data_IF_988887031873
#
_entry.id   IF_988887031873
#
_cell.length_a   1.000
_cell.length_b   1.000
_cell.length_c   1.000
_cell.angle_alpha   90.00
_cell.angle_beta   90.00
_cell.angle_gamma   90.00
#
_symmetry.space_group_name_H-M   'P 1'
#
loop_
_entity.id
_entity.type
_entity.pdbx_description
1 polymer ?
#
# COMPACT_ATOMS: atom_id res chain seq x y z
N UNK A 1 -4.13 29.22 -8.17
CA UNK A 1 -3.73 30.30 -7.91
C UNK A 1 -2.70 30.90 -7.04
N UNK A 2 -1.50 31.46 -8.25
CA UNK A 2 -0.16 31.71 -7.01
C UNK A 2 0.26 32.94 -7.15
N UNK A 3 1.19 33.48 -5.91
CA UNK A 3 1.97 34.95 -6.59
C UNK A 3 3.19 34.49 -7.07
N UNK A 4 3.73 35.71 -7.30
CA UNK A 4 4.54 35.62 -8.54
C UNK A 4 6.04 35.32 -8.00
N UNK A 5 6.54 35.18 -6.78
CA UNK A 5 7.47 34.91 -6.15
C UNK A 5 7.46 33.80 -5.85
N UNK A 6 6.59 32.43 -5.94
CA UNK A 6 6.58 30.83 -5.92
C UNK A 6 7.63 30.82 -5.97
N UNK A 7 7.64 30.65 -7.66
CA UNK A 7 8.79 30.50 -8.51
C UNK A 7 10.14 30.04 -8.02
N UNK A 8 10.61 31.48 -7.59
CA UNK A 8 11.83 31.70 -7.16
C UNK A 8 12.10 31.27 -5.90
N UNK A 9 11.09 31.39 -5.07
CA UNK A 9 11.33 30.62 -4.24
C UNK A 9 11.35 29.19 -3.75
N UNK A 10 10.66 28.38 -4.99
CA UNK A 10 11.06 27.13 -5.41
C UNK A 10 12.47 26.78 -5.93
N UNK A 11 13.09 27.71 -6.43
CA UNK A 11 14.38 27.28 -7.70
C UNK A 11 13.64 27.35 -9.27
N UNK A 12 12.63 26.99 -9.26
CA UNK A 12 11.72 26.50 -10.46
C UNK A 12 12.56 26.85 -11.41
N UNK A 13 13.05 26.36 -12.90
CA UNK A 13 13.65 26.90 -14.13
C UNK A 13 12.83 26.83 -14.78
N UNK A 14 11.98 28.31 -15.27
CA UNK A 14 11.22 28.17 -16.42
C UNK A 14 11.66 28.72 -17.65
N UNK A 15 11.60 27.95 -18.84
CA UNK A 15 11.51 28.40 -20.17
C UNK A 15 11.08 29.14 -20.58
N UNK A 16 11.30 29.99 -21.87
CA UNK A 16 10.89 30.84 -22.10
C UNK A 16 9.97 31.37 -21.97
N UNK A 17 11.02 32.04 -20.72
CA UNK A 17 10.06 32.95 -19.70
C UNK A 17 10.07 34.61 -20.10
N UNK A 18 8.87 34.87 -20.15
CA UNK A 18 8.40 36.41 -20.69
C UNK A 18 7.73 37.20 -19.58
N UNK A 19 8.36 38.34 -19.50
CA UNK A 19 7.61 39.39 -18.55
C UNK A 19 6.12 40.00 -19.10
N UNK A 20 5.23 39.92 -18.27
CA UNK A 20 3.77 40.01 -18.64
C UNK A 20 4.14 41.71 -18.09
N UNK A 21 2.97 42.74 -18.95
CA UNK A 21 2.86 43.91 -18.35
C UNK A 21 2.49 43.52 -16.91
N UNK A 22 2.40 44.83 -15.98
CA UNK A 22 2.59 44.28 -14.30
C UNK A 22 1.35 44.49 -14.08
N UNK A 23 0.21 44.85 -14.97
CA UNK A 23 -1.56 44.17 -14.63
C UNK A 23 -2.63 42.95 -15.33
N UNK A 24 -1.01 41.64 -15.68
CA UNK A 24 -1.65 40.81 -16.71
C UNK A 24 -1.13 39.58 -15.75
N UNK A 25 -1.87 38.52 -15.31
CA UNK A 25 -1.75 37.53 -14.84
C UNK A 25 -1.00 36.95 -16.01
N UNK A 26 0.38 35.73 -15.42
CA UNK A 26 1.21 35.02 -15.98
C UNK A 26 0.87 33.66 -15.89
N UNK A 27 0.52 32.83 -17.08
CA UNK A 27 0.05 31.78 -17.58
C UNK A 27 1.66 31.16 -17.65
N UNK A 28 1.70 29.91 -16.72
CA UNK A 28 3.20 28.95 -16.78
C UNK A 28 2.67 27.43 -17.62
N UNK A 29 3.05 27.07 -18.10
CA UNK A 29 2.76 25.88 -18.50
C UNK A 29 4.20 24.62 -18.19
N UNK A 30 3.08 23.57 -17.53
CA UNK A 30 4.17 22.34 -17.71
C UNK A 30 4.66 21.61 -19.45
N UNK A 31 5.96 21.50 -19.54
CA UNK A 31 6.72 20.73 -20.52
C UNK A 31 5.30 20.27 -20.88
N UNK A 32 4.49 18.90 -20.14
CA UNK A 32 3.60 18.06 -21.05
C UNK A 32 2.42 18.26 -21.19
N UNK A 33 1.75 19.68 -20.95
CA UNK A 33 0.48 20.64 -21.07
C UNK A 33 1.30 21.17 -22.64
N UNK A 34 2.29 21.58 -22.77
CA UNK A 34 2.80 22.75 -23.81
C UNK A 34 2.71 21.38 -24.95
N UNK A 35 3.47 20.29 -24.93
CA UNK A 35 3.34 19.22 -25.98
C UNK A 35 2.23 18.64 -26.21
N UNK A 36 1.07 18.23 -25.34
CA UNK A 36 -0.29 18.04 -25.69
C UNK A 36 -0.85 18.81 -26.28
N UNK A 37 -0.91 20.29 -25.43
CA UNK A 37 -2.20 20.88 -25.89
C UNK A 37 -2.20 21.99 -27.40
N UNK A 38 -0.56 22.16 -27.41
CA UNK A 38 0.63 23.35 -27.94
C UNK A 38 0.98 23.11 -29.07
N UNK A 39 1.43 21.47 -29.03
CA UNK A 39 1.76 20.95 -30.12
C UNK A 39 3.97 20.80 -29.88
N UNK A 40 3.64 21.15 -28.86
CA UNK A 40 5.42 22.02 -28.38
C UNK A 40 5.80 23.73 -29.10
N UNK A 41 4.84 24.63 -29.45
CA UNK A 41 4.30 25.38 -30.51
C UNK A 41 5.39 26.63 -29.88
N UNK A 42 6.66 27.11 -29.67
CA UNK A 42 7.00 28.34 -28.95
C UNK A 42 7.14 29.76 -29.59
N UNK A 43 6.05 29.53 -30.33
CA UNK A 43 5.13 31.28 -30.95
C UNK A 43 4.21 31.61 -29.73
N UNK A 44 3.80 30.56 -29.14
CA UNK A 44 2.42 30.58 -28.11
C UNK A 44 2.98 31.66 -26.54
N UNK A 45 4.21 32.00 -26.97
CA UNK A 45 5.04 32.74 -25.72
C UNK A 45 4.05 34.19 -25.98
N UNK A 46 4.16 34.88 -24.83
CA UNK A 46 3.42 36.02 -24.87
C UNK A 46 1.78 36.40 -25.27
N UNK A 47 1.47 35.46 -26.14
CA UNK A 47 0.20 35.75 -26.59
C UNK A 47 -0.88 35.23 -24.94
N UNK A 48 -2.36 36.36 -25.41
CA UNK A 48 -3.27 36.20 -24.03
C UNK A 48 -3.97 35.09 -25.06
N UNK A 49 -4.24 34.12 -23.59
CA UNK A 49 -5.30 33.46 -23.17
C UNK A 49 -6.39 33.01 -22.22
N UNK A 50 -7.32 32.77 -22.57
CA UNK A 50 -8.49 32.77 -21.72
C UNK A 50 -8.48 31.45 -20.60
N UNK A 51 -8.21 31.71 -19.50
CA UNK A 51 -8.47 30.73 -18.24
C UNK A 51 -9.33 30.81 -17.56
N UNK A 52 -10.16 30.46 -17.90
CA UNK A 52 -12.02 30.24 -16.96
C UNK A 52 -12.63 31.66 -17.38
N UNK A 53 -12.54 32.79 -16.11
CA UNK A 53 -12.95 34.04 -16.27
C UNK A 53 -11.80 34.77 -16.29
N UNK A 54 -10.33 34.05 -16.47
CA UNK A 54 -9.23 35.54 -16.96
C UNK A 54 -8.78 35.28 -17.64
N UNK A 55 -8.14 36.17 -18.22
CA UNK A 55 -7.15 37.04 -19.46
C UNK A 55 -5.96 36.26 -19.33
N UNK A 56 -5.27 35.72 -19.52
CA UNK A 56 -3.86 35.41 -19.14
C UNK A 56 -2.65 35.49 -19.85
N UNK A 57 -1.63 35.58 -19.75
CA UNK A 57 -0.52 35.90 -21.06
C UNK A 57 0.56 34.45 -20.70
N UNK A 58 0.42 34.03 -21.87
CA UNK A 58 1.61 32.41 -21.93
C UNK A 58 3.10 33.12 -21.84
N UNK A 59 3.58 32.66 -20.16
CA UNK A 59 4.98 33.13 -19.77
C UNK A 59 5.97 32.53 -20.04
N UNK A 60 5.78 31.36 -19.95
CA UNK A 60 6.77 29.88 -19.86
C UNK A 60 6.36 28.95 -19.89
N UNK A 61 7.50 27.87 -19.39
CA UNK A 61 7.44 26.76 -19.57
C UNK A 61 8.36 25.84 -18.35
N UNK A 62 7.65 25.07 -17.42
CA UNK A 62 8.62 24.50 -16.56
C UNK A 62 8.98 23.01 -17.22
N UNK A 63 10.16 22.64 -16.89
CA UNK A 63 11.09 21.75 -17.43
C UNK A 63 10.03 20.18 -16.02
N UNK A 64 10.18 19.12 -17.04
CA UNK A 64 9.87 17.54 -16.29
C UNK A 64 10.36 17.49 -14.97
N UNK A 65 9.71 17.17 -14.20
CA UNK A 65 10.60 16.95 -12.50
C UNK A 65 11.09 18.32 -11.72
N UNK A 66 10.77 19.55 -12.54
CA UNK A 66 11.26 20.29 -11.28
C UNK A 66 10.05 21.05 -10.37
N UNK A 67 8.79 20.19 -10.62
CA UNK A 67 7.81 20.59 -9.65
C UNK A 67 7.72 19.68 -8.85
N UNK A 68 8.28 20.12 -7.76
CA UNK A 68 8.57 19.13 -6.21
C UNK A 68 7.52 19.06 -5.31
N UNK A 69 5.90 19.93 -5.42
CA UNK A 69 5.15 20.01 -4.89
C UNK A 69 4.06 18.88 -4.96
N UNK A 70 3.73 18.13 -3.97
CA UNK A 70 2.09 17.15 -4.29
C UNK A 70 1.66 17.56 -5.53
N UNK A 71 1.03 16.04 -5.95
CA UNK A 71 0.31 16.67 -7.10
C UNK A 71 0.52 17.06 -8.95
N UNK A 72 -0.27 16.40 -9.75
CA UNK A 72 0.40 16.71 -11.03
C UNK A 72 -0.09 18.38 -11.18
N UNK A 73 0.20 18.86 -11.72
CA UNK A 73 0.27 20.65 -11.86
C UNK A 73 0.74 20.42 -13.31
N UNK A 74 -0.44 20.70 -14.16
CA UNK A 74 -0.47 20.87 -15.73
C UNK A 74 0.03 22.41 -15.77
N UNK A 75 -0.13 23.18 -15.45
CA UNK A 75 -0.43 24.80 -15.63
C UNK A 75 -0.53 25.29 -13.92
N UNK A 76 0.32 26.99 -13.95
CA UNK A 76 0.28 27.66 -12.83
C UNK A 76 -0.42 28.84 -13.26
N UNK A 77 -1.24 29.49 -12.56
CA UNK A 77 -1.80 30.85 -12.99
C UNK A 77 -1.48 32.00 -11.84
N UNK A 78 -0.10 32.73 -12.74
CA UNK A 78 0.27 33.28 -11.46
C UNK A 78 -0.46 35.10 -11.36
N UNK A 79 -1.26 35.22 -10.32
CA UNK A 79 -1.84 36.71 -10.06
C UNK A 79 -0.60 37.77 -10.00
N UNK A 80 -1.02 38.96 -10.28
CA UNK A 80 -0.35 40.29 -9.77
C UNK A 80 -0.57 40.53 -8.64
N UNK A 81 0.21 41.34 -7.74
CA UNK A 81 0.14 41.30 -6.49
C UNK A 81 -0.76 42.19 -6.09
N UNK A 82 -1.71 43.27 -6.73
CA UNK A 82 -3.03 44.12 -6.27
C UNK A 82 -3.94 43.42 -6.58
N UNK A 83 -3.94 41.89 -7.45
CA UNK A 83 -5.59 41.29 -7.59
C UNK A 83 -6.14 40.63 -6.38
N UNK A 84 -7.41 41.55 -6.43
CA UNK A 84 -7.96 40.96 -4.69
C UNK A 84 -9.02 39.92 -4.96
N UNK A 85 -8.44 39.72 -5.99
CA UNK A 85 -9.33 38.00 -6.15
C UNK A 85 -9.14 36.71 -5.22
N UNK A 86 -7.95 36.72 -3.81
CA UNK A 86 -7.79 35.79 -2.98
C UNK A 86 -8.67 36.12 -1.45
N UNK A 87 -9.09 37.34 -1.51
CA UNK A 87 -9.87 37.49 -0.27
C UNK A 87 -11.19 36.40 0.35
N UNK A 88 -10.89 35.38 0.78
CA UNK A 88 -11.64 34.38 1.68
C UNK A 88 -11.58 32.94 1.09
N UNK A 89 -10.61 32.95 -0.04
CA UNK A 89 -9.90 31.40 -0.47
C UNK A 89 -8.78 31.19 0.55
N UNK A 90 -9.47 29.50 0.96
CA UNK A 90 -7.95 28.70 1.75
C UNK A 90 -6.91 28.49 0.87
N UNK A 91 -6.26 29.02 1.64
CA UNK A 91 -4.84 29.01 0.40
C UNK A 91 -3.31 28.28 1.50
N UNK A 92 -2.29 28.32 0.75
CA UNK A 92 -1.08 27.75 1.61
C UNK A 92 0.28 28.75 1.31
N UNK A 93 0.72 28.84 1.83
CA UNK A 93 2.10 30.01 2.07
C UNK A 93 3.23 29.16 2.28
N UNK A 94 4.46 29.53 0.77
CA UNK A 94 5.71 28.74 1.12
C UNK A 94 7.04 29.73 1.33
N UNK A 95 7.41 29.25 2.22
CA UNK A 95 8.23 30.05 2.98
C UNK A 95 9.80 29.47 2.64
N UNK A 96 10.47 30.01 2.81
CA UNK A 96 12.40 30.22 2.75
C UNK A 96 12.82 30.02 4.31
N UNK A 97 13.26 28.87 5.20
CA UNK A 97 13.55 29.40 6.78
C UNK A 97 15.07 30.21 6.46
N UNK A 98 15.35 31.33 6.94
CA UNK A 98 17.05 31.49 6.88
C UNK A 98 17.63 30.50 7.80
N UNK A 99 17.23 30.10 8.98
CA UNK A 99 17.87 29.19 10.47
C UNK A 99 17.05 28.42 10.68
N UNK A 100 17.13 26.92 10.71
CA UNK A 100 16.67 26.40 11.47
C UNK A 100 17.15 26.40 12.96
N UNK A 101 16.01 26.63 13.57
CA UNK A 101 16.09 26.43 14.93
C UNK A 101 15.69 25.44 15.22
N UNK A 102 16.92 24.36 15.94
CA UNK A 102 16.87 23.30 16.49
C UNK A 102 15.64 23.13 17.49
N UNK A 103 15.02 23.60 17.39
CA UNK A 103 13.90 23.77 18.40
C UNK A 103 12.51 23.57 17.92
N UNK A 104 12.83 23.49 16.48
CA UNK A 104 10.66 23.42 15.71
C UNK A 104 11.09 22.24 15.28
N UNK A 105 9.86 21.76 16.03
CA UNK A 105 9.60 20.20 15.91
C UNK A 105 9.05 19.80 13.92
N UNK A 106 8.38 18.63 14.14
CA UNK A 106 7.82 18.44 12.59
C UNK A 106 6.62 19.10 12.28
N UNK A 107 6.21 19.81 12.80
CA UNK A 107 5.20 20.85 12.69
C UNK A 107 4.86 21.79 13.67
N UNK A 108 4.87 23.11 13.76
CA UNK A 108 4.91 24.23 14.64
C UNK A 108 4.29 25.27 13.92
N UNK A 109 3.40 26.09 15.57
CA UNK A 109 2.25 27.24 15.06
C UNK A 109 3.41 28.55 14.63
N UNK A 110 3.06 29.44 13.92
CA UNK A 110 3.86 30.51 13.89
C UNK A 110 2.50 31.59 13.61
N UNK A 111 2.65 32.44 14.20
CA UNK A 111 1.52 33.91 14.42
C UNK A 111 2.33 34.76 13.40
N UNK A 112 1.97 35.84 12.74
CA UNK A 112 2.19 36.42 11.53
C UNK A 112 1.67 37.84 11.47
N UNK A 113 2.01 39.05 11.69
CA UNK A 113 1.19 40.41 11.61
C UNK A 113 0.94 40.46 10.01
N UNK A 114 -0.24 40.77 9.65
CA UNK A 114 -1.07 41.15 8.56
C UNK A 114 -1.04 42.57 8.03
N UNK A 115 -0.63 42.72 6.71
CA UNK A 115 -0.81 44.45 6.59
C UNK A 115 -1.94 45.61 7.54
N UNK A 116 -2.79 44.75 7.59
CA UNK A 116 -3.75 45.49 8.56
C UNK A 116 -3.64 44.97 10.11
N UNK A 117 -2.87 44.66 10.59
CA UNK A 117 -2.53 45.22 11.65
C UNK A 117 -3.01 43.89 13.08
N UNK A 118 -3.80 42.74 12.26
CA UNK A 118 -3.74 41.53 13.11
C UNK A 118 -2.83 40.49 12.70
N UNK A 119 -2.90 39.86 13.52
CA UNK A 119 -2.06 38.26 13.56
C UNK A 119 -2.80 37.34 13.08
N UNK A 120 -2.13 36.64 11.85
CA UNK A 120 -2.82 35.55 11.72
C UNK A 120 -2.18 34.07 11.90
N UNK A 121 -2.45 32.94 12.33
CA UNK A 121 -1.88 31.93 12.97
C UNK A 121 -1.98 31.02 11.75
N UNK A 122 -0.56 30.24 11.48
CA UNK A 122 -0.61 29.63 10.32
C UNK A 122 -0.09 28.10 10.68
N UNK A 123 -0.36 27.51 10.65
CA UNK A 123 0.00 25.77 10.67
C UNK A 123 1.09 25.46 9.32
N UNK A 124 2.45 25.37 10.36
CA UNK A 124 3.93 25.03 9.39
C UNK A 124 3.87 23.79 9.33
N UNK A 125 4.93 23.40 8.61
CA UNK A 125 5.21 22.13 8.21
C UNK A 125 6.41 22.19 6.98
N UNK A 126 7.71 21.38 7.72
CA UNK A 126 8.76 21.40 6.59
C UNK A 126 8.61 20.37 5.71
N UNK A 127 8.75 20.85 4.37
CA UNK A 127 9.06 20.83 3.14
C UNK A 127 9.57 19.56 2.98
N UNK A 128 10.40 18.90 3.71
CA UNK A 128 11.90 18.15 3.69
C UNK A 128 11.65 17.03 4.69
N UNK A 129 10.92 17.38 5.61
CA UNK A 129 10.38 16.32 6.00
C UNK A 129 8.87 14.86 5.60
N UNK A 130 8.27 15.72 5.04
CA UNK A 130 7.39 14.97 4.42
C UNK A 130 7.90 13.96 3.02
N UNK A 131 9.02 14.24 2.88
CA UNK A 131 9.88 13.08 2.01
C UNK A 131 10.37 11.69 2.88
N UNK A 132 9.78 11.70 4.68
CA UNK A 132 9.93 10.25 5.11
C UNK A 132 8.58 9.51 4.38
N UNK A 133 8.84 8.90 3.76
CA UNK A 133 7.96 8.32 3.01
C UNK A 133 7.10 7.17 3.78
N UNK A 134 5.44 6.94 2.82
CA UNK A 134 4.45 6.60 3.52
C UNK A 134 4.55 5.13 3.56
N UNK A 135 5.88 4.58 3.23
CA UNK A 135 7.11 3.37 3.10
C UNK A 135 7.07 3.01 4.81
N UNK A 136 7.85 3.78 5.02
CA UNK A 136 8.40 3.77 6.70
C UNK A 136 7.21 3.48 7.36
N UNK A 137 5.85 4.26 7.38
CA UNK A 137 4.69 3.94 8.34
C UNK A 137 4.48 2.60 7.97
N UNK A 138 4.28 2.45 7.00
CA UNK A 138 3.64 0.92 6.32
C UNK A 138 4.87 -0.33 6.86
N UNK A 139 6.02 -0.27 6.97
CA UNK A 139 7.33 -0.95 7.51
C UNK A 139 6.90 -1.42 8.68
N UNK A 140 6.81 -0.15 9.37
CA UNK A 140 6.59 -0.25 10.97
C UNK A 140 5.12 -1.16 11.41
N UNK A 141 4.55 -0.78 10.39
CA UNK A 141 3.24 -1.41 10.25
C UNK A 141 2.69 -3.26 10.28
N UNK A 142 3.78 -3.29 9.56
CA UNK A 142 4.13 -4.76 9.52
C UNK A 142 4.72 -5.90 9.79
N UNK A 143 5.75 -4.83 11.00
CA UNK A 143 6.81 -4.89 11.68
C UNK A 143 5.88 -5.10 13.03
N UNK A 144 4.97 -4.30 13.47
CA UNK A 144 3.73 -4.85 14.21
C UNK A 144 2.79 -5.57 13.96
N UNK A 145 2.79 -5.72 13.02
CA UNK A 145 1.75 -6.43 12.35
C UNK A 145 2.42 -8.31 12.53
N UNK A 146 3.86 -8.45 12.16
CA UNK A 146 4.47 -9.65 12.19
C UNK A 146 4.72 -10.06 14.15
N UNK A 147 4.84 -9.05 14.86
CA UNK A 147 5.02 -9.28 16.27
C UNK A 147 3.56 -9.55 16.66
N UNK A 148 2.21 -9.46 16.21
CA UNK A 148 1.27 -9.37 16.67
C UNK A 148 0.87 -10.81 16.54
N UNK A 149 1.23 -10.81 15.30
CA UNK A 149 0.62 -12.33 14.49
C UNK A 149 1.12 -13.94 15.80
N UNK A 150 2.00 -14.02 16.43
CA UNK A 150 2.43 -15.03 17.01
C UNK A 150 1.22 -15.32 18.63
N UNK A 151 0.91 -13.62 18.74
CA UNK A 151 -0.27 -13.70 19.75
C UNK A 151 -1.71 -14.25 19.23
N UNK A 152 -1.89 -14.03 17.94
CA UNK A 152 -3.39 -14.28 17.71
C UNK A 152 -3.35 -15.40 16.60
N UNK A 153 -2.09 -15.88 16.34
CA UNK A 153 -2.49 -17.54 15.55
C UNK A 153 -1.29 -17.81 16.27
N UNK A 154 -1.39 -19.25 16.73
CA UNK A 154 -0.21 -20.39 15.99
C UNK A 154 0.64 -20.07 15.14
N UNK A 155 1.99 -20.03 15.21
CA UNK A 155 2.95 -19.99 14.24
C UNK A 155 2.78 -21.18 13.18
N UNK A 156 3.22 -22.49 14.08
CA UNK A 156 3.34 -23.74 13.22
C UNK A 156 2.70 -24.08 12.06
N UNK A 157 2.95 -24.57 11.10
CA UNK A 157 1.98 -24.63 10.08
C UNK A 157 1.40 -26.14 10.66
N UNK A 158 1.58 -26.96 11.22
CA UNK A 158 1.05 -28.31 11.68
C UNK A 158 2.25 -29.18 12.11
N UNK A 159 2.13 -30.29 12.68
CA UNK A 159 3.48 -31.32 12.34
C UNK A 159 3.10 -31.97 11.78
N UNK A 160 3.97 -31.55 10.48
CA UNK A 160 4.68 -32.84 9.69
C UNK A 160 5.61 -33.65 9.87
N UNK A 161 5.09 -34.96 11.18
CA UNK A 161 6.06 -35.95 11.17
C UNK A 161 6.76 -36.10 9.91
N UNK A 162 8.21 -36.48 9.88
CA UNK A 162 8.56 -36.95 8.52
C UNK A 162 8.48 -38.37 8.85
N UNK A 163 7.70 -38.67 7.55
CA UNK A 163 7.27 -40.36 7.46
C UNK A 163 9.00 -40.69 6.57
N UNK A 164 9.30 -41.47 6.95
CA UNK A 164 10.05 -42.59 6.13
C UNK A 164 10.69 -42.06 5.21
N UNK A 165 9.71 -41.46 4.06
CA UNK A 165 10.06 -40.96 2.47
C UNK A 165 9.99 -39.40 2.85
N UNK A 166 11.48 -39.07 3.13
CA UNK A 166 12.14 -37.93 3.27
C UNK A 166 11.06 -37.26 1.62
N UNK A 167 10.48 -36.05 2.60
CA UNK A 167 9.72 -35.44 1.19
C UNK A 167 10.96 -34.77 0.72
N UNK A 168 10.74 -34.86 -0.59
CA UNK A 168 11.26 -33.99 -2.14
C UNK A 168 11.66 -32.90 -1.85
N UNK A 169 12.98 -32.25 -1.67
CA UNK A 169 13.26 -30.70 -1.62
C UNK A 169 12.65 -29.86 -1.92
N UNK A 170 12.19 -30.62 -3.46
CA UNK A 170 11.27 -29.65 -4.43
C UNK A 170 9.90 -29.33 -4.22
N UNK A 171 9.36 -30.28 -3.03
CA UNK A 171 8.01 -30.35 -2.50
C UNK A 171 8.47 -29.29 -0.98
N UNK A 172 9.75 -28.85 -0.32
CA UNK A 172 9.35 -27.96 0.70
C UNK A 172 9.62 -26.50 -0.26
N UNK A 173 10.81 -26.64 -1.23
CA UNK A 173 10.63 -25.69 -2.46
C UNK A 173 9.30 -24.89 -3.01
N UNK A 174 8.65 -25.65 -3.29
CA UNK A 174 7.18 -25.50 -3.93
C UNK A 174 6.14 -24.64 -2.82
N UNK A 175 6.62 -25.56 -1.68
CA UNK A 175 5.47 -25.02 -0.76
C UNK A 175 5.61 -23.22 -0.38
N UNK A 176 6.86 -23.10 0.11
CA UNK A 176 7.32 -21.99 0.85
C UNK A 176 7.86 -20.91 -0.51
N UNK A 177 7.74 -21.20 -1.72
CA UNK A 177 7.27 -20.55 -2.89
C UNK A 177 6.28 -19.99 -3.30
N UNK A 178 5.39 -20.85 -2.85
CA UNK A 178 3.92 -20.50 -2.76
C UNK A 178 3.28 -19.65 -1.91
N UNK A 179 3.61 -19.51 -0.39
CA UNK A 179 3.45 -18.73 0.59
C UNK A 179 4.19 -17.48 0.34
N UNK A 180 5.31 -17.46 0.05
CA UNK A 180 6.34 -16.54 -0.89
C UNK A 180 5.11 -15.62 -1.52
N UNK A 181 5.03 -16.07 -2.75
CA UNK A 181 4.19 -15.03 -3.75
C UNK A 181 2.97 -14.90 -3.18
N UNK A 182 2.24 -15.30 -2.24
CA UNK A 182 0.67 -14.86 -1.95
C UNK A 182 1.42 -13.68 -0.65
N UNK A 183 2.51 -13.81 0.21
CA UNK A 183 2.85 -12.46 1.04
C UNK A 183 3.17 -11.16 -0.16
N UNK A 184 3.94 -11.62 -0.80
CA UNK A 184 4.68 -10.36 -2.73
C UNK A 184 3.34 -9.92 -3.02
N UNK A 185 2.54 -10.88 -3.14
CA UNK A 185 1.23 -10.57 -3.24
C UNK A 185 -0.19 -9.17 -2.66
N UNK A 186 0.53 -9.87 -1.66
CA UNK A 186 -0.32 -9.07 -0.39
C UNK A 186 0.17 -8.21 0.25
N UNK A 187 1.30 -7.72 0.69
CA UNK A 187 2.10 -6.31 0.99
C UNK A 187 1.74 -5.52 0.10
N UNK A 188 1.68 -5.73 -1.05
CA UNK A 188 1.52 -4.63 -2.17
C UNK A 188 0.23 -3.95 -2.10
N UNK A 189 -1.03 -4.63 -2.27
CA UNK A 189 -2.24 -4.75 -2.20
C UNK A 189 -2.24 -4.20 -0.77
N UNK A 190 -2.18 -4.35 0.47
CA UNK A 190 -2.49 -3.71 1.26
C UNK A 190 -1.46 -2.47 1.51
N UNK A 191 -0.70 -1.80 0.63
CA UNK A 191 0.20 -0.49 0.66
C UNK A 191 -0.91 0.28 0.49
N UNK A 192 -1.13 0.01 -0.96
CA UNK A 192 -2.00 0.88 -1.46
C UNK A 192 -2.77 0.89 -1.25
N UNK A 193 -3.98 -0.41 -0.53
CA UNK A 193 -5.24 -0.01 0.21
C UNK A 193 -5.14 0.99 1.32
N UNK A 194 -4.01 0.52 2.28
CA UNK A 194 -4.06 1.92 3.13
C UNK A 194 -3.77 3.04 3.16
N UNK A 195 -3.13 3.47 1.70
CA UNK A 195 -2.94 4.52 1.59
C UNK A 195 -3.38 5.53 0.38
N UNK A 196 -4.90 5.05 0.24
CA UNK A 196 -5.71 4.93 -0.44
C UNK A 196 -6.81 5.47 0.36
N UNK A 197 -6.99 4.94 1.19
CA UNK A 197 -7.30 4.94 2.79
C UNK A 197 -7.19 6.47 3.19
N UNK A 198 -5.63 6.47 3.54
CA UNK A 198 -5.28 7.42 4.52
C UNK A 198 -5.24 8.84 3.72
N UNK A 199 -5.74 8.66 2.29
CA UNK A 199 -5.74 9.58 1.46
C UNK A 199 -7.00 10.45 0.78
N UNK A 200 -7.97 9.38 1.21
CA UNK A 200 -9.39 9.26 0.69
C UNK A 200 -9.98 11.00 0.72
N UNK A 201 -9.91 11.63 1.76
CA UNK A 201 -10.25 12.42 1.76
C UNK A 201 -9.16 13.82 1.91
N UNK A 202 -8.83 14.53 0.37
CA UNK A 202 -7.76 15.33 0.10
C UNK A 202 -7.69 17.15 1.30
N UNK A 203 -8.00 16.79 1.85
CA UNK A 203 -8.36 17.59 3.51
C UNK A 203 -7.81 17.73 4.69
N UNK A 204 -7.68 15.82 5.06
CA UNK A 204 -6.96 15.54 6.17
C UNK A 204 -5.68 15.86 6.35
N UNK A 205 -5.43 16.45 8.03
CA UNK A 205 -4.09 16.73 8.71
C UNK A 205 -3.11 15.99 8.29
N UNK A 206 -1.95 15.77 8.38
CA UNK A 206 -0.46 15.18 8.02
C UNK A 206 -1.20 13.98 8.87
N UNK A 207 -0.51 14.15 10.22
CA UNK A 207 -1.21 13.34 11.39
C UNK A 207 -2.09 12.55 11.85
N UNK A 208 -3.45 12.82 11.34
CA UNK A 208 -4.45 12.21 11.36
C UNK A 208 -4.53 11.43 9.91
N UNK A 209 -3.72 11.50 8.39
CA UNK A 209 -3.50 10.62 7.42
C UNK A 209 -2.27 9.44 8.07
N UNK A 210 -1.55 9.92 8.81
CA UNK A 210 -0.50 8.53 8.87
C UNK A 210 -1.14 7.74 10.25
N UNK A 211 -2.01 8.30 10.97
CA UNK A 211 -2.23 7.43 11.85
C UNK A 211 -3.57 6.68 11.31
N UNK A 212 -4.24 7.01 10.13
CA UNK A 212 -5.30 6.18 9.58
C UNK A 212 -4.45 4.95 8.42
N UNK A 213 -3.30 5.51 8.03
CA UNK A 213 -2.32 4.45 7.30
C UNK A 213 -1.94 3.43 8.32
N UNK A 214 -1.68 3.92 9.73
CA UNK A 214 -0.97 2.71 10.47
C UNK A 214 -2.19 2.00 10.91
N UNK A 215 -2.94 2.39 11.41
CA UNK A 215 -4.50 1.24 12.04
C UNK A 215 -4.24 0.35 10.75
N UNK A 216 -4.78 1.20 9.83
CA UNK A 216 -5.55 0.22 8.37
C UNK A 216 -4.64 -0.75 8.00
N UNK A 217 -3.41 0.38 8.10
CA UNK A 217 -2.10 -1.28 7.23
C UNK A 217 -1.70 -2.18 8.57
N UNK A 218 -1.53 -2.07 9.70
CA UNK A 218 -1.56 -3.12 10.78
C UNK A 218 -2.58 -4.04 10.84
N UNK A 219 -4.06 -3.34 10.82
CA UNK A 219 -5.15 -4.67 11.03
C UNK A 219 -5.36 -5.32 9.63
N UNK A 220 -4.89 -4.75 8.17
CA UNK A 220 -5.28 -5.65 6.76
C UNK A 220 -4.27 -6.74 7.16
N UNK A 221 -2.70 -6.12 7.50
CA UNK A 221 -1.73 -6.83 7.24
C UNK A 221 -1.57 -8.03 8.15
N UNK A 222 -2.28 -7.80 9.42
CA UNK A 222 -2.70 -8.70 10.31
C UNK A 222 -3.40 -9.66 9.82
N UNK A 223 -4.66 -9.35 9.44
CA UNK A 223 -5.70 -10.19 8.87
C UNK A 223 -4.90 -11.19 7.70
N UNK A 224 -4.59 -10.34 6.95
CA UNK A 224 -3.68 -11.00 5.69
C UNK A 224 -2.38 -12.05 5.57
N UNK A 225 -1.74 -11.54 6.99
CA UNK A 225 -1.13 -13.29 7.13
C UNK A 225 -1.66 -14.07 7.84
N UNK A 226 -2.64 -13.82 8.82
CA UNK A 226 -3.49 -14.67 9.71
C UNK A 226 -4.40 -15.40 8.13
N UNK A 227 -4.62 -15.34 7.29
CA UNK A 227 -5.55 -15.85 6.29
C UNK A 227 -4.04 -16.68 5.30
N UNK A 228 -3.17 -15.74 5.48
CA UNK A 228 -2.12 -16.66 4.63
C UNK A 228 -1.91 -18.15 5.00
N UNK A 229 -1.52 -17.89 6.43
CA UNK A 229 -0.93 -18.98 7.46
C UNK A 229 -1.70 -20.05 7.55
N UNK A 230 -3.65 -19.47 7.44
CA UNK A 230 -4.27 -20.52 7.41
C UNK A 230 -4.69 -21.28 6.41
N UNK A 231 -4.95 -20.61 5.39
CA UNK A 231 -4.90 -21.11 3.88
C UNK A 231 -4.01 -22.27 3.49
N UNK A 232 -2.64 -21.87 4.07
CA UNK A 232 -1.10 -23.06 3.82
C UNK A 232 -1.64 -24.50 4.94
N UNK A 233 -2.66 -24.22 5.74
CA UNK A 233 -2.42 -24.89 6.63
C UNK A 233 -3.47 -25.87 6.09
N UNK A 234 -4.43 -25.86 5.38
CA UNK A 234 -5.66 -26.05 4.98
C UNK A 234 -5.27 -26.76 3.27
N UNK A 235 -4.09 -26.62 3.67
CA UNK A 235 -3.66 -27.02 1.95
C UNK A 235 -2.66 -28.07 2.09
N UNK A 236 -2.67 -29.60 1.44
CA UNK A 236 -1.99 -30.67 1.20
C UNK A 236 -0.39 -30.07 1.11
N UNK A 237 1.08 -30.50 1.94
CA UNK A 237 1.78 -30.30 1.65
C UNK A 237 2.50 -30.52 0.25
N UNK A 238 2.25 -31.94 0.22
CA UNK A 238 2.29 -32.15 -1.65
C UNK A 238 2.21 -31.97 -2.60
N UNK A 239 0.20 -31.83 -3.07
CA UNK A 239 0.04 -31.19 -4.02
C UNK A 239 0.01 -29.87 -4.17
N UNK A 240 -0.54 -28.98 -2.88
CA UNK A 240 -1.31 -27.72 -2.20
C UNK A 240 -2.06 -27.60 -3.06
N UNK A 241 -2.93 -28.83 -3.45
CA UNK A 241 -4.43 -28.63 -3.46
C UNK A 241 -5.37 -28.43 -2.24
N UNK A 242 -6.32 -27.46 -1.80
CA UNK A 242 -7.16 -27.58 -1.25
C UNK A 242 -7.70 -28.99 -0.35
N UNK A 243 -7.75 -29.15 0.91
CA UNK A 243 -8.23 -30.04 1.61
C UNK A 243 -9.52 -30.20 1.71
N UNK A 244 -10.44 -31.19 1.14
CA UNK A 244 -12.11 -31.14 1.06
C UNK A 244 -12.58 -32.25 2.27
N UNK A 245 -13.33 -31.99 1.81
CA UNK A 245 -14.57 -33.10 2.68
C UNK A 245 -13.88 -33.48 3.78
N UNK A 246 -14.85 -32.86 5.14
CA UNK A 246 -14.04 -32.71 6.73
C UNK A 246 -15.03 -33.98 7.39
N UNK A 247 -14.85 -35.19 7.46
CA UNK A 247 -15.09 -36.48 8.60
C UNK A 247 -14.52 -35.88 9.86
N UNK A 248 -15.84 -36.09 10.19
CA UNK A 248 -15.86 -36.30 12.25
C UNK A 248 -15.42 -37.82 12.35
N UNK A 249 -14.02 -37.63 13.82
CA UNK A 249 -13.34 -39.08 14.09
C UNK A 249 -13.45 -38.77 15.31
N UNK A 250 -13.93 -39.82 15.75
CA UNK A 250 -14.24 -39.90 18.08
C UNK A 250 -15.25 -39.35 18.19
N UNK A 251 -15.26 -39.99 19.32
CA UNK A 251 -16.60 -39.27 20.32
C UNK A 251 -15.93 -38.21 20.73
N UNK A 252 -16.92 -37.22 21.25
CA UNK A 252 -16.74 -36.26 22.23
C UNK A 252 -16.28 -36.13 23.65
N UNK A 253 -16.42 -37.30 24.03
CA UNK A 253 -16.56 -38.08 25.74
C UNK A 253 -15.09 -38.41 25.35
N UNK A 254 -14.44 -39.41 24.83
CA UNK A 254 -13.54 -39.34 24.64
C UNK A 254 -11.71 -39.32 24.17
N UNK A 255 -12.28 -38.07 24.51
CA UNK A 255 -10.43 -36.70 24.06
C UNK A 255 -9.83 -36.93 24.88
N UNK A 256 -9.42 -37.37 25.90
CA UNK A 256 -8.14 -37.62 26.56
C UNK A 256 -7.61 -38.76 26.51
N UNK A 257 -8.18 -39.85 25.71
CA UNK A 257 -7.00 -40.95 25.29
C UNK A 257 -7.32 -41.30 23.65
N UNK A 258 -8.25 -40.94 23.64
CA UNK A 258 -9.24 -41.77 21.79
C UNK A 258 -8.95 -40.34 21.19
N UNK A 259 -8.37 -40.96 19.92
CA UNK A 259 -8.63 -39.21 18.63
C UNK A 259 -10.27 -39.43 18.22
N UNK A 260 -10.61 -37.57 18.86
CA UNK A 260 -11.01 -36.98 18.44
C UNK A 260 -10.96 -35.86 17.78
N UNK A 261 -11.86 -35.28 16.60
CA UNK A 261 -11.40 -34.25 15.97
C UNK A 261 -12.13 -34.28 13.97
N UNK A 262 -11.63 -33.73 13.20
CA UNK A 262 -11.89 -33.40 11.93
C UNK A 262 -10.82 -33.77 11.54
N UNK A 263 -11.05 -35.02 10.27
CA UNK A 263 -9.89 -34.88 9.39
C UNK A 263 -10.57 -34.63 8.03
N UNK A 264 -9.29 -33.69 7.19
CA UNK A 264 -9.70 -33.83 5.35
C UNK A 264 -8.66 -34.76 5.16
N UNK A 265 -9.08 -35.18 4.02
CA UNK A 265 -8.39 -36.12 2.74
C UNK A 265 -7.78 -35.31 1.91
N UNK A 266 -6.91 -35.86 1.10
CA UNK A 266 -6.30 -34.88 -0.27
C UNK A 266 -6.91 -35.95 -0.95
N UNK A 267 -7.57 -35.58 -2.28
CA UNK A 267 -8.20 -36.10 -2.95
C UNK A 267 -7.25 -36.62 -4.28
N UNK A 268 -6.05 -36.56 -4.10
CA UNK A 268 -4.98 -36.95 -5.08
C UNK A 268 -4.27 -38.11 -3.67
N UNK A 269 -5.06 -38.78 -2.67
CA UNK A 269 -4.45 -39.61 -1.84
C UNK A 269 -2.94 -39.44 -1.16
N UNK A 270 -2.72 -38.25 -0.64
CA UNK A 270 -1.23 -37.82 -0.52
C UNK A 270 -1.39 -38.14 1.38
N UNK A 271 -2.16 -37.94 1.83
CA UNK A 271 -2.01 -37.85 2.86
C UNK A 271 -3.97 -37.20 3.75
N UNK A 272 -3.87 -37.25 4.91
CA UNK A 272 -5.02 -36.89 5.75
C UNK A 272 -4.32 -35.68 6.74
N UNK A 273 -5.24 -34.45 7.02
CA UNK A 273 -4.90 -33.58 7.81
C UNK A 273 -6.26 -33.99 8.98
N UNK A 274 -5.46 -34.49 10.11
CA UNK A 274 -6.43 -34.44 11.42
C UNK A 274 -6.25 -32.84 12.24
N UNK A 275 -7.29 -32.29 12.26
CA UNK A 275 -7.81 -31.03 13.02
C UNK A 275 -8.26 -31.41 14.50
N UNK A 276 -7.53 -31.10 15.39
CA UNK A 276 -8.45 -31.71 16.84
C UNK A 276 -9.26 -30.93 17.58
N UNK A 277 -10.68 -31.50 18.14
CA UNK A 277 -11.98 -30.73 18.59
C UNK A 277 -11.29 -29.83 19.50
N UNK A 278 -10.69 -30.03 20.56
CA UNK A 278 -10.46 -29.45 21.80
C UNK A 278 -8.59 -29.84 21.63
N UNK A 279 -7.68 -28.59 21.88
CA UNK A 279 -6.60 -28.42 22.11
C UNK A 279 -6.33 -29.37 24.01
N UNK A 280 -5.07 -30.27 23.37
CA UNK A 280 -5.14 -30.90 24.84
C UNK A 280 -3.56 -31.10 24.87
N UNK A 281 -2.93 -31.09 26.38
CA UNK A 281 -1.18 -31.20 26.74
C UNK A 281 -0.75 -31.95 25.14
N UNK A 282 -1.54 -33.19 24.80
CA UNK A 282 -0.70 -33.97 23.95
C UNK A 282 -1.19 -33.89 22.43
N UNK A 283 -2.19 -32.98 22.17
CA UNK A 283 -2.85 -33.07 21.09
C UNK A 283 -3.52 -31.70 20.96
N UNK A 284 -2.71 -30.88 21.14
CA UNK A 284 -2.73 -28.75 20.74
C UNK A 284 -3.18 -28.81 19.61
N UNK A 285 -2.14 -29.20 18.01
CA UNK A 285 -2.02 -28.57 17.01
C UNK A 285 -2.66 -29.65 15.70
N UNK A 286 -2.90 -29.13 14.88
CA UNK A 286 -2.92 -29.99 13.52
C UNK A 286 -1.91 -30.73 13.21
N UNK A 287 -2.22 -32.12 12.41
CA UNK A 287 -1.01 -33.07 12.44
C UNK A 287 -1.26 -33.45 10.93
N UNK A 288 -0.18 -33.43 10.29
CA UNK A 288 -0.16 -34.38 8.87
C UNK A 288 0.13 -35.29 9.21
N UNK A 289 -0.81 -36.70 8.28
CA UNK A 289 -0.80 -38.07 8.16
C UNK A 289 -0.35 -38.95 6.88
N UNK A 290 0.52 -39.62 6.49
CA UNK A 290 0.65 -40.15 5.31
C UNK A 290 0.01 -41.09 5.24
N UNK A 291 -0.81 -41.22 3.95
CA UNK A 291 -1.09 -42.20 3.87
C UNK A 291 -0.65 -43.73 3.73
N UNK A 292 -0.77 -44.83 4.42
CA UNK A 292 -0.17 -45.69 3.98
C UNK A 292 -0.16 -46.48 2.75
N UNK A 293 0.63 -47.57 2.15
CA UNK A 293 0.60 -48.27 0.63
C UNK A 293 -1.27 -48.86 0.41
N UNK A 294 -1.91 -49.77 1.84
CA UNK A 294 -2.81 -50.09 1.72
C UNK A 294 -4.28 -49.27 0.81
N UNK A 295 -3.73 -48.11 1.18
CA UNK A 295 -4.81 -46.97 0.98
C UNK A 295 -4.79 -46.25 -1.09
N UNK A 296 -3.54 -46.81 -1.41
CA UNK A 296 -3.39 -46.38 -2.82
C UNK A 296 -4.20 -47.09 -4.04
N UNK A 297 -4.79 -48.01 -3.82
CA UNK A 297 -5.90 -48.85 -4.17
C UNK A 297 -6.96 -47.81 -4.43
N UNK A 298 -7.16 -47.04 -3.66
CA UNK A 298 -9.02 -46.35 -3.55
C UNK A 298 -8.37 -44.46 -4.25
N UNK A 299 -6.91 -44.45 -5.31
CA UNK A 299 -6.45 -42.89 -5.30
C UNK A 299 -6.05 -43.67 -6.84
N UNK A 300 -5.78 -44.88 -7.08
CA UNK A 300 -5.18 -45.33 -8.65
C UNK A 300 -6.67 -44.99 -9.52
N UNK A 301 -6.31 -44.06 -10.06
CA UNK A 301 -7.56 -43.96 -11.23
C UNK A 301 -7.33 -45.28 -12.48
N UNK A 302 -8.82 -45.65 -12.65
CA UNK A 302 -8.84 -47.06 -13.47
C UNK A 302 -7.75 -46.47 -14.82
N UNK A 303 -6.75 -47.23 -14.83
CA UNK A 303 -6.54 -47.23 -15.94
C UNK A 303 -7.17 -47.39 -17.51
N UNK A 304 -7.78 -46.03 -18.35
CA UNK A 304 -8.60 -46.22 -19.15
C UNK A 304 -8.01 -47.13 -19.29
N UNK A 305 -8.09 -48.37 -19.74
CA UNK A 305 -8.24 -49.87 -20.90
C UNK A 305 -8.34 -49.27 -22.17
N UNK A 306 -7.13 -48.97 -22.87
CA UNK A 306 -7.21 -48.62 -23.92
C UNK A 306 -7.25 -50.09 -24.70
N UNK A 307 -8.50 -50.68 -24.81
CA UNK A 307 -9.08 -51.53 -25.65
C UNK A 307 -8.96 -51.10 -27.10
N UNK A 308 -7.58 -51.53 -27.23
CA UNK A 308 -7.42 -51.62 -28.73
C UNK A 308 -8.30 -52.80 -29.25
N UNK A 309 -9.09 -52.28 -29.93
CA UNK A 309 -10.03 -52.89 -31.32
C UNK A 309 -9.28 -52.83 -32.25
N UNK A 310 -8.68 -53.22 -32.90
CA UNK A 310 -8.84 -53.69 -34.38
C UNK A 310 -8.31 -52.07 -35.56
#
# INVERSE_FOLDING_TARGET
MTRSNLFDLLGLRVRYAREAPGSLPRFILSEQMWKRRFGGNPHIFGRLIQVGSESAMVSGVVDPGEWRLPGQTDAWLLLPQDHDGFSGRLGFVVAHLQTPHASWGEAWHMSAPTPAGTADDFFCQSLTDRTRGPGDVFLFAVLLACLALPVTTSLPLGEYRASSRRLSWFTRVRRWGFLGCKLTLLLPIVYFVSLDLAHLRSGMDPVTSEYIQLMSAFSLCLFGLRWSLRDQRQRCPVCLGKLTNPARVGQPSRSFLAWNGTELICISGHGLLHVPEMATSWFSEQRWLYLDASWEILFTEPAFETTGYF
#
